data_IF_493475217301
#
_entry.id   IF_493475217301
#
_cell.length_a   1.000
_cell.length_b   1.000
_cell.length_c   1.000
_cell.angle_alpha   90.00
_cell.angle_beta   90.00
_cell.angle_gamma   90.00
#
_symmetry.space_group_name_H-M   'P 1'
#
loop_
_entity.id
_entity.type
_entity.pdbx_description
1 polymer ?
#
# COMPACT_ATOMS: atom_id res chain seq x y z
N UNK A 1 -21.88 -4.33 14.79
CA UNK A 1 -21.64 -3.59 13.70
C UNK A 1 -21.29 -4.78 12.59
N UNK A 2 -20.76 -6.12 13.07
CA UNK A 2 -20.91 -6.97 12.07
C UNK A 2 -22.50 -7.71 11.41
N UNK A 3 -23.41 -7.56 12.16
CA UNK A 3 -24.45 -7.74 12.00
C UNK A 3 -25.14 -6.93 11.12
N UNK A 4 -24.68 -5.80 10.60
CA UNK A 4 -25.72 -4.42 9.70
C UNK A 4 -24.51 -4.72 8.09
N UNK A 5 -23.40 -5.24 8.43
CA UNK A 5 -22.30 -5.13 7.39
C UNK A 5 -22.38 -6.52 6.59
N UNK A 6 -22.52 -6.53 5.71
CA UNK A 6 -22.52 -7.65 4.64
C UNK A 6 -20.80 -7.09 3.76
N UNK A 7 -19.82 -7.83 3.33
CA UNK A 7 -18.44 -8.23 2.79
C UNK A 7 -18.36 -8.46 1.26
N UNK A 8 -18.08 -7.92 0.23
CA UNK A 8 -17.89 -8.39 -1.18
C UNK A 8 -16.52 -8.38 -1.22
N UNK A 9 -16.12 -9.20 -1.28
CA UNK A 9 -14.16 -9.84 -1.86
C UNK A 9 -14.26 -11.37 -2.32
N UNK A 10 -13.27 -11.59 -3.52
CA UNK A 10 -12.87 -12.35 -3.76
C UNK A 10 -14.02 -13.76 -3.70
N UNK A 11 -15.15 -13.28 -4.45
CA UNK A 11 -16.20 -13.72 -5.42
C UNK A 11 -16.94 -14.21 -4.58
N UNK A 12 -17.16 -13.70 -3.61
CA UNK A 12 -18.49 -13.07 -2.14
C UNK A 12 -19.59 -12.74 -3.52
N UNK A 13 -20.76 -13.13 -2.89
CA UNK A 13 -22.31 -12.89 -3.68
C UNK A 13 -22.43 -11.04 -3.22
N UNK A 14 -22.07 -10.25 -4.36
CA UNK A 14 -22.93 -8.53 -3.84
C UNK A 14 -23.95 -8.89 -3.78
N UNK A 15 -25.22 -9.22 -3.82
CA UNK A 15 -26.49 -9.28 -2.92
C UNK A 15 -26.73 -9.36 -1.29
N UNK A 16 -26.91 -8.46 -0.77
CA UNK A 16 -27.20 -8.97 0.54
C UNK A 16 -28.62 -8.16 0.91
N UNK A 17 -29.35 -8.30 2.08
CA UNK A 17 -30.11 -7.79 3.12
C UNK A 17 -29.69 -6.70 3.74
N UNK A 18 -28.28 -6.48 3.78
CA UNK A 18 -27.70 -5.86 4.92
C UNK A 18 -27.49 -4.42 4.60
N UNK A 19 -28.05 -3.38 5.73
CA UNK A 19 -27.75 -1.96 5.68
C UNK A 19 -26.48 -1.75 5.14
N UNK A 20 -25.50 -2.00 5.57
CA UNK A 20 -23.99 -1.61 5.23
C UNK A 20 -23.58 -2.83 3.94
N UNK A 21 -22.86 -2.45 2.86
CA UNK A 21 -21.83 -3.35 2.31
C UNK A 21 -20.80 -2.87 2.01
N UNK A 22 -19.67 -3.50 2.64
CA UNK A 22 -18.62 -3.38 2.43
C UNK A 22 -17.78 -3.77 0.97
N UNK A 23 -17.04 -3.13 0.23
CA UNK A 23 -16.86 -3.88 -1.09
C UNK A 23 -15.53 -3.23 -1.41
N UNK A 24 -14.78 -4.24 -2.46
CA UNK A 24 -13.65 -2.93 -3.15
C UNK A 24 -14.27 -3.38 -4.77
N UNK A 25 -13.91 -1.98 -5.20
CA UNK A 25 -14.52 -1.39 -6.75
C UNK A 25 -14.50 -2.36 -7.44
N UNK A 26 -13.29 -3.23 -7.60
CA UNK A 26 -12.98 -4.83 -8.85
C UNK A 26 -14.48 -5.42 -8.21
N UNK A 27 -15.01 -5.65 -7.55
CA UNK A 27 -16.30 -6.65 -7.47
C UNK A 27 -17.32 -6.04 -7.72
N UNK A 28 -17.70 -5.07 -7.83
CA UNK A 28 -18.60 -3.97 -8.54
C UNK A 28 -19.16 -3.26 -9.35
N UNK A 29 -18.01 -2.99 -10.03
CA UNK A 29 -17.96 -2.33 -11.35
C UNK A 29 -18.51 -2.31 -12.44
N UNK A 30 -18.82 -3.96 -12.53
CA UNK A 30 -19.34 -4.47 -13.48
C UNK A 30 -20.74 -4.79 -13.26
N UNK A 31 -21.38 -4.21 -12.41
CA UNK A 31 -22.55 -4.53 -12.16
C UNK A 31 -23.85 -3.54 -12.75
N UNK A 32 -24.70 -4.19 -12.94
CA UNK A 32 -25.98 -3.33 -13.98
C UNK A 32 -26.21 -1.84 -12.56
N UNK A 33 -26.68 -0.67 -13.37
CA UNK A 33 -27.04 0.39 -12.66
C UNK A 33 -28.37 -0.08 -11.49
N UNK A 34 -29.14 -1.11 -11.84
CA UNK A 34 -30.01 -1.43 -10.72
C UNK A 34 -29.31 -1.98 -9.41
N UNK A 35 -28.20 -2.27 -9.69
CA UNK A 35 -28.03 -2.66 -8.01
C UNK A 35 -27.32 -1.70 -6.86
N UNK A 36 -27.26 -0.80 -7.72
CA UNK A 36 -26.92 0.81 -7.04
C UNK A 36 -28.45 1.91 -6.81
N UNK A 37 -29.33 1.46 -7.24
CA UNK A 37 -30.38 2.34 -6.58
C UNK A 37 -30.97 2.68 -5.12
N UNK A 38 -30.48 1.55 -4.85
CA UNK A 38 -30.87 1.66 -3.25
C UNK A 38 -30.08 1.74 -2.50
N UNK A 39 -28.67 2.64 -3.06
CA UNK A 39 -28.31 2.91 -1.40
C UNK A 39 -27.96 4.61 -1.79
N UNK A 40 -28.55 5.25 -0.81
CA UNK A 40 -28.43 6.06 -0.10
C UNK A 40 -27.15 7.39 0.12
N UNK A 41 -26.36 6.21 0.52
CA UNK A 41 -24.81 6.91 0.81
C UNK A 41 -24.26 6.14 0.37
N UNK A 42 -22.69 6.69 -0.44
CA UNK A 42 -21.32 6.48 -0.56
C UNK A 42 -20.41 6.70 0.13
N UNK A 43 -19.16 5.66 1.10
CA UNK A 43 -18.21 6.31 1.49
C UNK A 43 -17.11 5.79 0.40
N UNK A 44 -16.58 6.52 0.01
CA UNK A 44 -14.99 5.89 -0.40
C UNK A 44 -13.42 6.21 -0.01
N UNK A 45 -13.34 5.38 0.38
CA UNK A 45 -11.95 5.34 1.20
C UNK A 45 -10.59 5.11 -0.33
N UNK A 46 -9.34 6.30 0.36
CA UNK A 46 -8.71 6.30 -1.03
C UNK A 46 -9.01 7.31 -1.48
N UNK A 47 -10.00 8.30 -1.59
CA UNK A 47 -11.11 9.24 -2.19
C UNK A 47 -9.95 9.15 -3.72
N UNK A 48 -8.47 9.74 -3.60
CA UNK A 48 -7.54 10.49 -4.29
C UNK A 48 -8.16 9.54 -5.88
N UNK A 49 -7.97 8.06 -5.76
CA UNK A 49 -8.47 7.02 -6.57
C UNK A 49 -9.39 7.11 -7.72
N UNK A 50 -10.59 7.81 -6.78
CA UNK A 50 -11.73 7.89 -7.81
C UNK A 50 -11.68 8.82 -9.40
N UNK A 51 -10.31 9.38 -9.41
CA UNK A 51 -10.04 9.63 -10.66
C UNK A 51 -10.03 8.54 -11.84
N UNK A 52 -9.90 7.25 -11.61
CA UNK A 52 -10.01 6.22 -12.73
C UNK A 52 -11.22 6.30 -12.96
N UNK A 53 -11.24 5.73 -14.59
CA UNK A 53 -12.33 5.41 -15.13
C UNK A 53 -13.42 4.26 -14.78
N UNK A 54 -13.18 3.23 -14.01
CA UNK A 54 -14.17 2.36 -13.10
C UNK A 54 -15.02 3.11 -12.06
N UNK A 55 -14.06 3.80 -11.13
CA UNK A 55 -14.77 4.47 -9.85
C UNK A 55 -15.59 5.31 -10.16
N UNK A 56 -15.10 6.06 -11.07
CA UNK A 56 -16.07 6.93 -11.62
C UNK A 56 -17.20 6.89 -12.55
N UNK A 57 -17.00 5.71 -13.02
CA UNK A 57 -18.26 4.72 -13.55
C UNK A 57 -19.09 4.56 -12.76
N UNK A 58 -18.57 3.95 -11.47
CA UNK A 58 -19.65 3.15 -10.10
C UNK A 58 -20.10 4.49 -9.66
N UNK A 59 -19.64 5.67 -9.93
CA UNK A 59 -20.13 7.24 -8.97
C UNK A 59 -21.43 7.50 -10.21
N UNK A 60 -20.95 7.38 -11.08
CA UNK A 60 -22.39 7.53 -12.04
C UNK A 60 -23.67 7.20 -12.35
N UNK A 61 -23.30 5.57 -11.63
CA UNK A 61 -24.08 4.43 -11.16
C UNK A 61 -25.18 4.99 -10.26
N UNK A 62 -24.58 5.14 -9.15
CA UNK A 62 -24.87 6.13 -8.15
C UNK A 62 -25.62 7.48 -8.06
N UNK A 63 -26.83 6.60 -8.93
CA UNK A 63 -27.11 8.24 -9.31
C UNK A 63 -28.34 8.71 -8.08
N UNK A 64 -29.19 8.24 -7.80
CA UNK A 64 -30.26 8.32 -6.57
C UNK A 64 -29.37 8.42 -4.94
N UNK A 65 -28.09 8.60 -4.63
CA UNK A 65 -27.32 8.65 -3.82
C UNK A 65 -26.98 9.82 -3.21
N UNK A 66 -27.81 10.09 -2.24
CA UNK A 66 -27.71 11.78 -1.50
C UNK A 66 -26.63 12.01 -0.54
N UNK A 67 -25.98 11.08 -0.73
CA UNK A 67 -24.69 11.50 0.70
C UNK A 67 -23.04 10.52 -0.04
N UNK A 68 -22.46 11.60 -1.00
CA UNK A 68 -21.49 11.01 -1.05
C UNK A 68 -20.24 11.48 -0.47
N UNK A 69 -19.70 10.57 0.32
CA UNK A 69 -18.13 10.91 1.37
C UNK A 69 -17.36 10.07 0.90
N UNK A 70 -15.83 10.95 0.39
CA UNK A 70 -14.80 10.65 0.02
C UNK A 70 -13.61 10.94 1.18
N UNK A 71 -12.54 9.93 1.47
CA UNK A 71 -11.42 9.79 2.54
C UNK A 71 -10.69 9.79 2.05
N UNK A 72 -9.40 10.33 2.17
CA UNK A 72 -8.00 10.43 1.29
C UNK A 72 -6.88 11.41 2.50
N UNK A 73 -6.12 10.82 2.92
CA UNK A 73 -4.63 10.78 2.95
C UNK A 73 -3.60 11.65 2.71
N UNK A 74 -3.61 11.79 1.11
CA UNK A 74 -2.99 12.49 0.24
C UNK A 74 -3.96 12.79 -1.05
N UNK A 75 -4.13 14.56 -1.16
CA UNK A 75 -4.85 14.85 -2.33
C UNK A 75 -3.64 14.93 -3.31
N UNK A 76 -3.36 14.70 -4.64
CA UNK A 76 -2.16 14.98 -5.63
C UNK A 76 -2.69 16.44 -6.20
N UNK A 77 -1.53 17.06 -6.06
CA UNK A 77 -1.55 18.58 -6.76
C UNK A 77 -2.07 19.37 -7.92
N UNK A 78 -1.92 18.16 -8.73
CA UNK A 78 -3.16 18.02 -10.49
C UNK A 78 -4.55 18.65 -10.11
N UNK A 79 -4.82 20.05 -10.43
CA UNK A 79 -5.95 20.91 -10.81
C UNK A 79 -7.07 19.62 -11.36
N UNK A 80 -6.68 19.40 -12.84
CA UNK A 80 -7.60 18.39 -13.26
C UNK A 80 -8.25 16.72 -12.56
N UNK A 81 -7.33 16.30 -11.34
CA UNK A 81 -7.70 15.28 -10.58
C UNK A 81 -8.56 15.91 -9.73
N UNK A 82 -8.22 17.15 -8.86
CA UNK A 82 -9.45 17.48 -7.98
C UNK A 82 -10.78 18.04 -8.49
N UNK A 83 -10.34 18.63 -9.51
CA UNK A 83 -12.25 18.62 -10.20
C UNK A 83 -12.97 17.66 -10.30
N UNK A 84 -11.87 16.65 -10.70
CA UNK A 84 -12.98 15.18 -11.20
C UNK A 84 -13.37 14.39 -9.40
N UNK A 85 -12.94 14.93 -8.68
CA UNK A 85 -13.01 14.57 -7.21
C UNK A 85 -14.59 15.13 -6.58
N UNK A 86 -14.22 16.77 -7.10
CA UNK A 86 -15.31 17.49 -6.07
C UNK A 86 -16.55 17.32 -7.52
N UNK A 87 -16.18 16.94 -8.56
CA UNK A 87 -17.68 16.63 -8.98
C UNK A 87 -18.33 15.10 -8.80
N UNK A 88 -17.31 14.17 -7.84
CA UNK A 88 -17.81 13.36 -7.83
C UNK A 88 -18.18 12.80 -5.90
N UNK A 89 -17.42 14.20 -5.23
CA UNK A 89 -18.20 13.81 -3.99
C UNK A 89 -18.40 15.25 -3.35
N UNK A 90 -18.12 16.39 -4.26
CA UNK A 90 -17.96 17.84 -3.83
C UNK A 90 -17.18 18.19 -3.36
N UNK A 91 -17.45 19.55 -2.29
CA UNK A 91 -15.73 20.40 -2.33
C UNK A 91 -14.93 19.68 -1.20
N UNK A 92 -13.50 19.86 -1.63
CA UNK A 92 -12.36 19.39 -0.52
C UNK A 92 -12.20 19.75 0.72
N UNK A 93 -12.75 19.68 2.06
CA UNK A 93 -12.05 19.96 3.41
C UNK A 93 -11.34 19.34 3.71
N UNK A 94 -10.17 20.20 3.71
CA UNK A 94 -8.86 20.25 4.50
C UNK A 94 -9.16 19.63 6.11
N UNK A 95 -9.78 18.59 7.18
CA UNK A 95 -9.90 18.04 7.98
C UNK A 95 -8.50 18.98 9.07
N UNK A 96 -7.15 18.02 8.44
CA UNK A 96 -6.21 18.56 9.86
C UNK A 96 -4.83 18.36 8.75
N UNK A 97 -3.84 18.63 9.26
CA UNK A 97 -2.48 18.36 8.59
C UNK A 97 -1.45 17.62 9.66
N UNK A 98 -0.68 16.74 9.16
CA UNK A 98 0.61 15.83 9.25
C UNK A 98 0.58 15.86 10.85
N UNK A 99 1.41 17.48 10.85
CA UNK A 99 2.14 17.68 12.05
C UNK A 99 0.79 18.11 13.17
N UNK A 100 0.14 18.45 13.41
CA UNK A 100 -0.77 18.40 14.48
C UNK A 100 -1.28 16.95 15.21
N UNK A 101 -1.52 16.01 13.81
CA UNK A 101 -1.45 14.85 14.85
C UNK A 101 -0.38 14.36 14.88
N UNK A 102 0.70 14.43 13.95
CA UNK A 102 2.06 13.91 15.03
C UNK A 102 2.54 14.52 16.55
N UNK A 103 2.22 15.73 16.47
CA UNK A 103 2.01 16.83 18.08
C UNK A 103 0.65 16.09 18.94
N UNK A 104 -0.19 15.80 18.06
CA UNK A 104 -1.60 15.13 19.53
C UNK A 104 -1.11 13.30 19.30
N UNK A 105 0.02 12.97 19.03
CA UNK A 105 -0.11 11.23 19.14
C UNK A 105 -0.78 10.50 18.50
N UNK A 106 -1.50 10.85 17.57
CA UNK A 106 -2.09 10.61 16.64
C UNK A 106 -1.32 9.48 15.80
N UNK A 107 0.11 10.31 15.42
CA UNK A 107 0.90 9.81 14.29
C UNK A 107 1.92 9.18 14.65
N UNK A 108 2.97 8.75 14.70
CA UNK A 108 4.55 8.70 15.12
C UNK A 108 5.25 9.32 14.13
N UNK A 109 6.40 10.10 15.53
CA UNK A 109 7.48 10.67 14.76
C UNK A 109 7.91 9.87 13.73
N UNK A 110 8.62 10.38 12.58
CA UNK A 110 9.35 9.98 11.47
C UNK A 110 10.44 10.41 10.68
N UNK A 111 11.98 9.95 10.61
CA UNK A 111 13.18 10.89 10.03
C UNK A 111 12.96 9.81 8.45
N UNK A 112 13.25 10.75 7.99
CA UNK A 112 14.14 10.26 6.37
C UNK A 112 15.41 10.15 6.24
N UNK A 113 16.02 9.38 5.93
CA UNK A 113 17.43 9.03 5.66
C UNK A 113 17.73 8.58 4.22
N UNK A 114 18.19 9.69 3.36
CA UNK A 114 18.72 9.53 1.99
C UNK A 114 19.94 8.83 1.66
N UNK A 115 20.32 7.79 1.62
CA UNK A 115 21.98 7.04 1.43
C UNK A 115 21.78 7.49 -0.36
N UNK A 116 22.91 7.70 0.09
CA UNK A 116 23.53 8.30 -1.68
C UNK A 116 24.67 7.50 -1.94
N UNK A 117 24.80 6.00 -2.29
CA UNK A 117 25.30 4.99 -3.50
C UNK A 117 26.47 5.70 -4.26
N UNK A 118 27.45 5.79 -4.01
CA UNK A 118 28.33 6.16 -5.50
C UNK A 118 29.03 4.87 -6.42
N UNK A 119 28.71 5.05 -7.51
CA UNK A 119 29.09 3.71 -8.78
C UNK A 119 29.73 4.45 -9.56
N UNK A 120 30.26 3.50 -10.44
CA UNK A 120 30.71 4.11 -11.64
C UNK A 120 29.72 4.31 -12.62
N UNK A 121 29.82 5.50 -13.45
CA UNK A 121 28.68 6.03 -14.61
C UNK A 121 28.58 5.00 -15.34
N UNK A 122 27.24 5.13 -15.75
CA UNK A 122 26.53 4.09 -16.70
C UNK A 122 25.64 4.13 -17.73
N UNK A 123 25.94 4.52 -18.84
CA UNK A 123 24.60 4.83 -19.66
C UNK A 123 23.67 3.38 -20.03
N UNK A 124 22.46 3.91 -20.02
CA UNK A 124 21.12 2.56 -20.53
C UNK A 124 20.38 3.16 -21.38
N UNK A 125 19.98 2.47 -22.33
CA UNK A 125 18.86 2.74 -23.29
C UNK A 125 17.77 3.07 -23.18
N UNK A 126 17.31 2.02 -21.90
CA UNK A 126 15.79 1.72 -21.07
C UNK A 126 16.02 2.16 -20.36
N UNK A 127 14.97 2.69 -19.49
CA UNK A 127 14.46 2.58 -17.61
C UNK A 127 14.51 1.08 -17.67
N UNK A 128 13.70 0.50 -18.23
CA UNK A 128 14.27 -1.53 -18.07
C UNK A 128 15.67 -1.84 -17.65
N UNK A 129 16.38 -1.44 -18.38
CA UNK A 129 17.71 -1.42 -18.38
C UNK A 129 18.25 -1.23 -17.01
N UNK A 130 18.43 0.46 -16.97
CA UNK A 130 18.72 0.64 -15.83
C UNK A 130 18.09 0.22 -14.72
N UNK A 131 16.85 0.03 -14.47
CA UNK A 131 16.56 -0.84 -13.44
C UNK A 131 16.93 -2.45 -12.89
N UNK A 132 17.18 -2.78 -14.10
CA UNK A 132 17.65 -4.42 -13.93
C UNK A 132 19.16 -4.29 -13.35
N UNK A 133 20.03 -3.59 -14.04
CA UNK A 133 21.15 -3.38 -13.29
C UNK A 133 20.94 -3.03 -12.11
N UNK A 134 20.31 -1.86 -11.38
CA UNK A 134 20.05 -1.56 -9.90
C UNK A 134 19.63 -2.72 -9.04
N UNK A 135 18.69 -3.61 -9.43
CA UNK A 135 17.89 -4.73 -8.41
C UNK A 135 19.69 -6.10 -8.77
N UNK A 136 20.13 -6.24 -9.90
CA UNK A 136 20.39 -6.46 -9.91
C UNK A 136 22.62 -6.50 -9.49
N UNK A 137 22.45 -5.08 -8.77
CA UNK A 137 23.96 -4.52 -8.67
C UNK A 137 24.41 -5.19 -7.39
N UNK A 138 25.46 -6.36 -7.42
CA UNK A 138 25.98 -7.05 -5.75
C UNK A 138 26.57 -6.59 -4.78
N UNK A 139 27.17 -5.14 -4.86
CA UNK A 139 27.54 -4.43 -4.27
C UNK A 139 26.56 -3.30 -3.44
N UNK A 140 25.28 -2.96 -4.02
CA UNK A 140 24.47 -2.13 -3.72
C UNK A 140 23.38 -3.71 -3.21
N UNK A 141 23.46 -4.56 -3.09
CA UNK A 141 22.43 -5.37 -2.10
C UNK A 141 23.14 -5.88 -1.34
N UNK A 142 24.48 -6.19 -1.54
CA UNK A 142 25.21 -6.30 0.14
C UNK A 142 25.39 -5.43 1.03
N UNK A 143 25.27 -4.03 0.50
CA UNK A 143 24.89 -2.42 1.36
C UNK A 143 23.48 -2.79 1.75
N UNK A 144 22.40 -2.90 1.06
CA UNK A 144 21.13 -3.09 1.69
C UNK A 144 21.12 -4.08 3.07
N UNK A 145 21.41 -5.59 2.92
CA UNK A 145 21.44 -6.00 3.34
C UNK A 145 22.29 -5.88 4.91
N UNK A 146 23.34 -5.39 4.39
CA UNK A 146 24.03 -4.76 5.94
C UNK A 146 23.15 -4.02 6.52
N UNK A 147 23.00 -2.68 6.27
CA UNK A 147 22.13 -1.86 6.84
C UNK A 147 21.22 -2.42 7.24
N UNK A 148 20.20 -3.65 6.99
CA UNK A 148 18.79 -4.01 7.23
C UNK A 148 19.34 -4.54 8.55
N UNK A 149 20.30 -5.70 8.34
CA UNK A 149 21.01 -6.49 9.60
C UNK A 149 21.50 -5.66 10.90
N UNK A 150 21.94 -4.22 10.79
CA UNK A 150 22.60 -3.52 11.24
C UNK A 150 21.25 -2.47 12.50
N UNK A 151 20.07 -2.33 11.25
CA UNK A 151 19.05 -1.75 12.28
C UNK A 151 18.25 -2.65 13.11
N UNK A 152 18.33 -2.11 14.48
CA UNK A 152 17.21 -2.69 15.43
C UNK A 152 15.57 -2.57 15.06
N UNK A 153 14.89 -3.61 15.97
CA UNK A 153 13.54 -3.13 15.59
C UNK A 153 12.87 -3.69 14.41
N UNK A 154 11.40 -3.93 14.51
CA UNK A 154 10.88 -4.51 13.06
C UNK A 154 11.20 -3.65 12.12
N UNK A 155 11.49 -3.94 10.94
CA UNK A 155 12.19 -3.54 9.92
C UNK A 155 11.76 -3.95 8.06
N UNK A 156 10.56 -3.40 7.85
CA UNK A 156 10.36 -4.07 6.71
C UNK A 156 10.93 -3.19 5.32
N UNK A 157 11.18 -4.26 4.42
CA UNK A 157 12.04 -3.70 3.15
C UNK A 157 11.47 -3.89 1.80
N UNK A 158 11.09 -3.18 0.98
CA UNK A 158 9.98 -3.08 -0.06
C UNK A 158 11.03 -3.11 -1.28
N UNK A 159 10.49 -3.99 -2.30
CA UNK A 159 10.98 -4.23 -3.63
C UNK A 159 9.96 -4.21 -4.39
N UNK A 160 10.19 -4.04 -5.84
CA UNK A 160 9.42 -4.13 -7.02
C UNK A 160 9.66 -5.77 -7.81
N UNK A 161 10.71 -6.14 -7.84
CA UNK A 161 10.58 -7.23 -8.32
C UNK A 161 10.94 -8.05 -8.02
N UNK A 162 10.16 -9.61 -7.91
CA UNK A 162 10.32 -10.80 -7.30
C UNK A 162 11.02 -11.72 -7.30
N UNK A 163 10.99 -12.09 -8.39
CA UNK A 163 12.53 -12.87 -8.69
C UNK A 163 13.70 -12.39 -9.08
N UNK A 164 13.65 -11.37 -9.29
CA UNK A 164 15.08 -10.73 -9.99
C UNK A 164 15.78 -9.55 -8.76
N UNK A 165 14.70 -9.89 -7.46
CA UNK A 165 15.29 -8.84 -6.25
C UNK A 165 14.98 -8.93 -5.09
N UNK A 166 13.66 -9.29 -5.04
CA UNK A 166 12.63 -9.42 -4.04
C UNK A 166 13.68 -10.81 -2.87
N UNK A 167 13.40 -11.90 -3.64
CA UNK A 167 14.06 -13.31 -3.50
C UNK A 167 15.71 -13.42 -3.15
N UNK A 168 16.10 -12.96 -4.01
CA UNK A 168 17.87 -12.72 -4.18
C UNK A 168 18.16 -11.84 -2.98
N UNK A 169 17.94 -11.41 -2.42
CA UNK A 169 17.75 -10.20 -1.45
C UNK A 169 17.10 -10.65 -0.09
N UNK A 170 16.37 -11.21 0.00
CA UNK A 170 15.66 -11.95 1.23
C UNK A 170 16.84 -13.01 1.67
N UNK A 171 17.29 -13.83 0.57
CA UNK A 171 18.03 -14.89 0.90
C UNK A 171 19.38 -14.20 1.42
N UNK A 172 20.07 -13.15 0.81
CA UNK A 172 21.25 -12.34 1.55
C UNK A 172 21.35 -11.93 3.34
N UNK A 173 19.69 -11.41 2.93
CA UNK A 173 19.64 -11.39 4.75
C UNK A 173 19.34 -12.68 5.60
N UNK A 174 18.43 -13.02 5.41
CA UNK A 174 18.16 -14.34 5.90
C UNK A 174 19.60 -15.26 5.86
N UNK A 175 20.73 -15.53 4.82
CA UNK A 175 21.58 -16.10 5.76
C UNK A 175 22.31 -15.43 6.50
N UNK A 176 22.12 -14.14 6.74
CA UNK A 176 23.30 -13.26 7.65
C UNK A 176 22.68 -13.32 9.40
N UNK A 177 21.53 -13.01 8.50
CA UNK A 177 20.91 -12.83 10.69
C UNK A 177 20.40 -14.46 10.79
N UNK A 178 20.50 -15.87 9.92
CA UNK A 178 20.20 -16.74 10.64
C UNK A 178 19.12 -16.95 11.21
N UNK A 179 19.35 -17.28 12.59
CA UNK A 179 18.27 -17.77 13.52
C UNK A 179 18.17 -16.72 14.80
N UNK A 180 19.07 -16.15 14.51
CA UNK A 180 18.91 -14.57 15.44
C UNK A 180 18.04 -13.20 15.32
N UNK A 181 17.41 -13.39 14.15
CA UNK A 181 15.85 -12.48 13.69
C UNK A 181 15.13 -13.41 13.08
N UNK A 182 13.52 -12.84 13.07
CA UNK A 182 12.58 -13.65 12.50
C UNK A 182 12.88 -13.11 10.67
N UNK A 183 12.68 -13.90 10.12
CA UNK A 183 12.60 -13.02 8.70
C UNK A 183 11.49 -13.42 7.79
N UNK A 184 10.75 -12.78 7.16
CA UNK A 184 9.39 -12.84 6.08
C UNK A 184 9.61 -12.26 5.04
N UNK A 185 9.37 -13.34 3.40
CA UNK A 185 9.11 -13.01 2.66
C UNK A 185 7.82 -12.95 2.12
N UNK A 186 7.25 -12.01 1.36
CA UNK A 186 5.90 -11.34 1.09
C UNK A 186 5.53 -10.96 0.17
N UNK A 187 5.13 -11.35 -0.71
CA UNK A 187 4.66 -10.74 -2.13
C UNK A 187 3.01 -11.16 -2.89
N UNK A 188 2.96 -10.67 -4.27
CA UNK A 188 1.49 -11.11 -4.36
C UNK A 188 1.56 -12.96 -4.73
N UNK A 189 2.10 -13.71 -4.95
CA UNK A 189 1.75 -15.26 -4.53
C UNK A 189 1.72 -15.63 -3.76
N UNK A 190 1.99 -15.16 -1.94
CA UNK A 190 2.11 -15.59 -1.13
C UNK A 190 0.62 -15.37 -0.40
N UNK A 191 0.17 -16.84 0.14
CA UNK A 191 -1.20 -16.87 0.72
C UNK A 191 -1.72 -15.48 1.54
N UNK A 192 -2.95 -15.22 1.41
CA UNK A 192 -3.63 -14.24 2.72
C UNK A 192 -3.36 -14.55 3.88
N UNK A 193 -3.51 -15.83 4.51
CA UNK A 193 -3.39 -16.49 5.73
C UNK A 193 -1.88 -15.85 6.29
N UNK A 194 -0.66 -16.66 5.31
CA UNK A 194 0.43 -16.36 5.66
C UNK A 194 1.30 -15.07 5.76
N UNK A 195 0.59 -14.07 4.83
CA UNK A 195 0.83 -12.63 5.00
C UNK A 195 -0.04 -12.32 6.33
N UNK A 196 -1.50 -12.38 6.75
CA UNK A 196 -1.54 -11.81 8.45
C UNK A 196 -0.90 -12.78 8.96
N UNK A 197 -0.75 -13.71 9.38
CA UNK A 197 0.33 -14.44 9.89
C UNK A 197 2.07 -13.77 10.15
N UNK A 198 2.06 -13.46 9.10
CA UNK A 198 3.82 -12.64 9.01
C UNK A 198 3.39 -11.54 9.85
N UNK A 199 2.29 -10.90 9.57
CA UNK A 199 2.21 -9.14 10.25
C UNK A 199 1.38 -9.40 11.56
N UNK A 200 1.12 -10.22 12.03
CA UNK A 200 0.91 -10.60 13.35
C UNK A 200 2.03 -10.76 14.02
N UNK A 201 3.28 -11.79 13.66
CA UNK A 201 4.05 -12.07 14.08
C UNK A 201 4.82 -10.54 14.33
N UNK A 202 5.21 -10.19 13.84
CA UNK A 202 5.75 -8.51 13.66
C UNK A 202 5.34 -7.53 14.30
N UNK A 203 3.98 -7.86 15.08
CA UNK A 203 3.25 -6.82 15.85
C UNK A 203 3.18 -7.36 17.65
N UNK A 204 4.09 -8.63 17.68
CA UNK A 204 4.08 -9.42 18.71
C UNK A 204 5.75 -9.51 19.36
N UNK A 205 6.38 -9.06 18.12
CA UNK A 205 7.85 -9.60 18.24
C UNK A 205 8.21 -8.35 18.14
N UNK A 206 9.75 -8.14 18.61
CA UNK A 206 10.14 -6.89 18.82
C UNK A 206 11.56 -6.71 17.91
N UNK A 207 11.82 -7.78 17.15
CA UNK A 207 13.08 -7.46 15.99
C UNK A 207 13.15 -8.40 14.94
N UNK A 208 11.96 -8.06 13.90
CA UNK A 208 11.64 -9.27 13.04
C UNK A 208 12.10 -7.94 11.64
N UNK A 209 12.28 -9.31 10.29
CA UNK A 209 12.45 -8.40 9.44
C UNK A 209 11.77 -8.80 8.19
N UNK A 210 10.85 -7.97 7.30
CA UNK A 210 9.83 -8.67 6.30
C UNK A 210 10.55 -7.55 5.18
N UNK A 211 10.78 -8.33 3.77
CA UNK A 211 10.94 -8.16 2.82
C UNK A 211 9.82 -8.58 1.91
N UNK A 212 9.33 -7.06 1.28
CA UNK A 212 8.25 -7.16 0.80
C UNK A 212 7.98 -6.20 -0.28
N UNK A 213 6.94 -6.95 -1.30
CA UNK A 213 6.50 -6.07 -2.53
C UNK A 213 5.97 -5.17 -2.66
N UNK A 214 6.49 -3.50 -3.08
CA UNK A 214 5.52 -2.78 -3.19
C UNK A 214 3.90 -3.38 -2.67
N UNK A 215 3.19 -3.58 -4.40
CA UNK A 215 2.15 -4.16 -4.51
C UNK A 215 1.31 -4.76 -3.66
N UNK A 216 1.53 -5.53 -2.55
CA UNK A 216 1.59 -6.07 -1.42
C UNK A 216 1.23 -4.98 -0.22
N UNK A 217 2.38 -4.36 0.38
CA UNK A 217 2.28 -3.37 1.18
C UNK A 217 2.57 -2.23 1.73
N UNK A 218 2.22 -1.57 0.03
CA UNK A 218 1.89 -0.01 -0.17
C UNK A 218 0.58 0.59 0.57
N UNK A 219 -0.17 -0.11 0.53
CA UNK A 219 -1.64 -0.27 0.81
C UNK A 219 -2.65 -0.81 2.04
N UNK A 220 -3.25 0.05 2.82
CA UNK A 220 -3.80 -0.95 3.70
C UNK A 220 -3.47 -1.58 4.54
N UNK A 221 -1.85 -1.81 5.16
CA UNK A 221 -1.65 -2.55 5.52
C UNK A 221 -0.87 -1.70 7.03
N UNK A 222 -1.29 -2.11 8.37
CA UNK A 222 -0.89 -1.11 9.08
C UNK A 222 -0.59 -2.52 10.34
N UNK A 223 1.22 -2.21 10.73
CA UNK A 223 1.87 -2.79 11.19
C UNK A 223 2.23 -1.70 12.62
N UNK A 224 1.70 -2.40 13.68
CA UNK A 224 1.57 -1.41 14.43
C UNK A 224 3.37 -1.00 15.70
N UNK A 225 3.84 -2.17 15.49
CA UNK A 225 5.07 -2.04 16.29
C UNK A 225 6.29 -1.64 14.92
N UNK A 226 5.95 -0.83 13.64
CA UNK A 226 7.17 -0.91 12.55
C UNK A 226 7.57 -0.02 13.24
N UNK A 227 9.29 -0.14 13.02
CA UNK A 227 10.33 1.07 12.95
C UNK A 227 11.15 1.39 12.42
N UNK A 228 11.23 0.80 11.17
CA UNK A 228 12.24 1.36 10.17
C UNK A 228 11.47 0.06 8.72
N UNK A 229 11.63 1.50 7.57
CA UNK A 229 10.97 1.16 6.64
C UNK A 229 12.72 1.06 5.43
N UNK A 230 12.77 0.18 4.43
CA UNK A 230 14.02 0.54 3.51
C UNK A 230 13.52 0.57 1.92
N UNK A 231 13.36 1.28 1.47
CA UNK A 231 13.07 0.97 0.14
C UNK A 231 14.16 1.11 -0.77
N UNK A 232 14.37 -1.01 -0.97
CA UNK A 232 15.18 -1.28 -1.94
C UNK A 232 14.92 -1.31 -3.21
N UNK A 233 13.88 -1.16 -4.06
CA UNK A 233 13.79 -0.74 -5.15
C UNK A 233 13.36 0.72 -5.76
N UNK A 234 13.94 1.24 -6.56
CA UNK A 234 13.34 2.68 -6.93
C UNK A 234 12.09 2.56 -7.25
N UNK A 235 11.58 3.34 -7.16
CA UNK A 235 9.82 2.99 -7.64
C UNK A 235 9.79 4.44 -8.68
N UNK A 236 9.07 4.53 -9.92
CA UNK A 236 9.08 5.48 -10.47
C UNK A 236 7.74 6.38 -9.73
N UNK A 237 8.17 7.81 -9.75
CA UNK A 237 7.38 8.67 -9.20
C UNK A 237 5.86 8.74 -10.37
N UNK A 238 4.64 8.96 -10.21
CA UNK A 238 3.79 8.97 -10.94
C UNK A 238 2.83 10.30 -11.06
#
# INVERSE_FOLDING_TARGET
VKHYCHKVYGGATPFSDKDVIITTWQSIYKLPKKYFSDYGAVIGDEAHQFKAKSLTGIMGKLHDCKYRIGFTGTLDGLQTNRLVLEGVFGAVNKVTKTENLIKQGHLSEFEIKVLMLKHEYQEFDTYQDEMEYICSHKGRNRFIRNLVCDLEGNTLVLFNYVEKHGMPLFDLINNKVRESRQTFLIYGGVDTEDREKARRIAETTKDSIIVASYGTFSTGINIRNLHNVVFASPSKSR
#
